data_IF_478996834999
#
_entry.id   IF_478996834999
#
_cell.length_a   1.000
_cell.length_b   1.000
_cell.length_c   1.000
_cell.angle_alpha   90.00
_cell.angle_beta   90.00
_cell.angle_gamma   90.00
#
_symmetry.space_group_name_H-M   'P 1'
#
loop_
_entity.id
_entity.type
_entity.pdbx_description
1 polymer ?
#
# COMPACT_ATOMS: atom_id res chain seq x y z
N UNK A 1 6.67 -5.88 -5.46
CA UNK A 1 6.19 -6.84 -5.92
C UNK A 1 5.12 -6.73 -4.65
N UNK A 2 3.57 -6.88 -4.80
CA UNK A 2 2.66 -6.80 -3.88
C UNK A 2 1.82 -8.03 -3.92
N UNK A 3 1.37 -8.63 -3.24
CA UNK A 3 0.49 -9.89 -2.80
C UNK A 3 -0.73 -9.84 -2.82
N UNK A 4 -1.50 -10.07 -3.88
CA UNK A 4 -3.26 -9.86 -3.72
C UNK A 4 -3.54 -10.44 -2.34
N UNK A 5 -3.90 -9.93 -1.78
CA UNK A 5 -5.26 -10.27 -0.69
C UNK A 5 -6.06 -10.95 -0.66
N UNK A 6 -6.90 -10.17 -1.92
CA UNK A 6 -8.43 -10.61 -1.85
C UNK A 6 -9.05 -9.51 -3.30
N UNK A 7 -9.93 -10.31 -3.67
CA UNK A 7 -10.21 -9.65 -4.79
C UNK A 7 -11.86 -8.62 -4.83
N UNK A 8 -12.26 -8.03 -4.88
CA UNK A 8 -13.98 -7.87 -4.52
C UNK A 8 -14.61 -8.02 -6.08
N UNK A 9 -15.92 -8.92 -5.17
CA UNK A 9 -16.32 -9.22 -5.84
C UNK A 9 -17.54 -8.14 -7.28
N UNK A 10 -17.28 -8.89 -8.50
CA UNK A 10 -17.94 -8.32 -9.56
C UNK A 10 -17.31 -6.79 -9.90
N UNK A 11 -15.96 -7.19 -9.76
CA UNK A 11 -14.81 -5.41 -9.86
C UNK A 11 -14.29 -6.13 -11.03
N UNK A 12 -13.74 -4.94 -11.73
CA UNK A 12 -13.10 -5.41 -12.87
C UNK A 12 -11.12 -6.22 -12.90
N UNK A 13 -11.18 -6.47 -11.62
CA UNK A 13 -10.06 -7.80 -11.25
C UNK A 13 -10.62 -9.32 -11.61
N UNK A 14 -11.93 -9.40 -11.58
CA UNK A 14 -12.62 -10.15 -11.42
C UNK A 14 -13.06 -10.87 -12.65
N UNK A 15 -13.27 -9.78 -12.97
CA UNK A 15 -13.38 -10.29 -14.53
C UNK A 15 -12.33 -10.57 -15.50
N UNK A 16 -11.29 -10.15 -14.94
CA UNK A 16 -10.01 -10.15 -15.96
C UNK A 16 -9.49 -11.97 -15.14
N UNK A 17 -10.03 -12.02 -14.07
CA UNK A 17 -9.74 -13.48 -13.65
C UNK A 17 -8.62 -13.46 -12.82
N UNK A 18 -8.25 -12.19 -12.02
CA UNK A 18 -7.45 -12.20 -11.13
C UNK A 18 -7.98 -13.03 -9.58
N UNK A 19 -6.69 -12.98 -9.11
CA UNK A 19 -6.84 -13.92 -7.56
C UNK A 19 -6.60 -13.48 -6.66
N UNK A 20 -6.39 -13.94 -5.46
CA UNK A 20 -6.12 -13.93 -4.02
C UNK A 20 -4.59 -14.79 -4.53
N UNK A 21 -3.32 -14.33 -3.84
CA UNK A 21 -2.23 -14.93 -4.11
C UNK A 21 -1.15 -14.52 -5.04
N UNK A 22 -1.92 -13.79 -6.46
CA UNK A 22 -1.74 -13.11 -7.24
C UNK A 22 -0.38 -11.87 -6.88
N UNK A 23 0.43 -11.68 -7.63
CA UNK A 23 1.44 -10.53 -7.22
C UNK A 23 1.49 -10.01 -8.42
N UNK A 24 1.10 -8.78 -8.15
CA UNK A 24 1.29 -7.31 -8.62
C UNK A 24 2.45 -6.62 -8.70
N UNK A 25 3.45 -7.06 -10.04
CA UNK A 25 4.84 -6.51 -10.28
C UNK A 25 5.30 -4.84 -10.39
N UNK A 26 4.31 -4.17 -11.45
CA UNK A 26 4.01 -3.19 -12.32
C UNK A 26 2.90 -2.69 -12.83
N UNK A 27 2.97 -1.36 -12.68
CA UNK A 27 1.68 -0.96 -12.90
C UNK A 27 2.20 0.25 -13.62
N UNK A 28 1.81 1.07 -15.03
CA UNK A 28 2.57 1.74 -16.01
C UNK A 28 3.93 1.52 -16.15
N UNK A 29 4.96 0.55 -16.12
CA UNK A 29 6.04 0.14 -15.94
C UNK A 29 6.58 1.04 -14.47
N UNK A 30 5.96 1.27 -13.57
CA UNK A 30 6.30 1.73 -12.14
C UNK A 30 6.56 0.40 -11.40
N UNK A 31 7.77 -0.05 -10.58
CA UNK A 31 7.50 -1.16 -9.71
C UNK A 31 6.66 -0.76 -8.29
N UNK A 32 6.03 -1.56 -7.94
CA UNK A 32 4.97 -1.52 -6.97
C UNK A 32 5.91 -2.08 -5.63
N UNK A 33 5.94 -1.25 -5.00
CA UNK A 33 6.54 -1.58 -3.47
C UNK A 33 5.75 -1.05 -2.15
N UNK A 34 4.36 -0.75 -2.45
CA UNK A 34 3.50 -0.47 -1.48
C UNK A 34 1.98 -0.03 -1.86
N UNK A 35 1.05 0.02 -1.16
CA UNK A 35 -0.29 0.34 -1.31
C UNK A 35 -0.23 1.89 -1.96
N UNK A 36 0.62 2.43 -1.56
CA UNK A 36 0.81 3.89 -1.96
C UNK A 36 1.06 3.93 -3.36
N UNK A 37 2.25 3.48 -3.79
CA UNK A 37 2.72 3.20 -4.95
C UNK A 37 1.16 3.20 -6.32
N UNK A 38 0.12 2.19 -5.44
CA UNK A 38 -0.50 1.37 -6.30
C UNK A 38 -1.60 2.55 -6.82
N UNK A 39 -2.03 3.37 -5.53
CA UNK A 39 -3.08 4.28 -5.76
C UNK A 39 -2.64 5.36 -6.00
N UNK A 40 -1.16 5.53 -6.33
CA UNK A 40 -0.86 6.85 -7.43
C UNK A 40 -1.23 6.57 -8.98
N UNK A 41 -0.70 5.19 -9.37
CA UNK A 41 -0.53 4.98 -10.80
C UNK A 41 -2.15 4.59 -10.63
N UNK A 42 -3.09 4.00 -9.89
CA UNK A 42 -4.51 3.54 -10.21
C UNK A 42 -4.93 4.75 -10.90
N UNK A 43 -4.37 6.26 -10.92
CA UNK A 43 -5.38 7.09 -10.98
C UNK A 43 -5.50 7.59 -12.82
N UNK A 44 -4.54 6.79 -13.08
CA UNK A 44 -4.66 7.01 -14.63
C UNK A 44 -5.49 5.91 -15.22
N UNK A 45 -6.23 6.58 -16.50
CA UNK A 45 -7.75 6.03 -17.32
C UNK A 45 -6.90 4.40 -18.25
N UNK A 46 -5.35 4.49 -18.46
CA UNK A 46 -5.39 3.61 -18.53
C UNK A 46 -4.16 2.74 -18.02
N UNK A 47 -4.06 1.37 -17.60
CA UNK A 47 -2.99 0.98 -16.50
C UNK A 47 -2.33 -0.78 -17.66
N UNK A 48 -1.26 -0.15 -17.41
CA UNK A 48 -0.57 -1.81 -17.97
C UNK A 48 0.24 -2.37 -16.59
N UNK A 49 -0.65 -3.70 -16.46
CA UNK A 49 -0.27 -4.05 -15.89
C UNK A 49 0.67 -5.87 -15.57
N UNK A 50 1.49 -5.36 -14.65
CA UNK A 50 2.14 -6.93 -15.05
C UNK A 50 2.02 -7.61 -13.36
N UNK A 51 1.51 -9.33 -13.93
CA UNK A 51 1.12 -9.53 -13.06
C UNK A 51 1.88 -11.16 -12.40
N UNK A 52 2.47 -12.14 -11.77
CA UNK A 52 2.88 -13.29 -11.31
C UNK A 52 1.69 -13.48 -10.65
N UNK A 53 0.87 -14.76 -11.45
CA UNK A 53 0.10 -15.42 -10.84
C UNK A 53 0.72 -16.88 -10.09
N UNK A 54 -0.30 -17.27 -9.16
CA UNK A 54 0.41 -18.27 -8.41
C UNK A 54 1.24 -19.82 -9.01
N UNK A 55 0.91 -19.56 -10.26
CA UNK A 55 1.70 -20.92 -10.74
C UNK A 55 2.88 -20.55 -10.93
N UNK A 56 2.99 -19.27 -11.18
CA UNK A 56 4.47 -18.16 -12.16
C UNK A 56 4.46 -17.70 -13.67
N UNK A 57 3.21 -17.96 -13.51
CA UNK A 57 3.32 -17.39 -15.15
C UNK A 57 2.77 -15.98 -14.87
N UNK A 58 3.38 -15.32 -15.57
CA UNK A 58 3.58 -13.86 -15.57
C UNK A 58 2.19 -13.27 -16.68
N UNK A 59 1.42 -12.02 -16.40
CA UNK A 59 0.47 -11.68 -17.35
C UNK A 59 0.47 -10.40 -17.52
N UNK A 60 0.28 -9.41 -18.93
CA UNK A 60 0.40 -8.97 -19.06
C UNK A 60 -0.70 -8.25 -19.49
N UNK A 61 -1.30 -7.30 -18.82
CA UNK A 61 -3.29 -6.80 -18.86
C UNK A 61 -2.96 -5.38 -18.88
N UNK A 62 -3.31 -4.84 -20.45
CA UNK A 62 -3.68 -3.38 -20.38
C UNK A 62 -5.36 -3.33 -20.38
N UNK A 63 -5.83 -2.27 -19.25
CA UNK A 63 -7.08 -2.30 -18.95
C UNK A 63 -7.35 -0.52 -18.94
N UNK A 64 -8.45 0.20 -19.67
CA UNK A 64 -9.15 0.91 -19.76
C UNK A 64 -10.45 0.92 -18.33
N UNK A 65 -10.08 1.88 -17.84
CA UNK A 65 -11.02 2.53 -16.60
C UNK A 65 -11.43 4.02 -16.53
N UNK A 66 -11.84 4.19 -15.92
CA UNK A 66 -12.35 5.76 -15.61
C UNK A 66 -11.68 5.84 -14.24
N UNK A 67 -10.78 6.60 -14.28
CA UNK A 67 -9.97 6.85 -12.44
C UNK A 67 -10.68 6.79 -11.22
N UNK A 68 -12.24 7.35 -11.35
CA UNK A 68 -13.54 6.84 -10.52
C UNK A 68 -13.70 5.62 -9.71
N UNK A 69 -13.76 4.66 -10.69
CA UNK A 69 -13.80 3.20 -10.37
C UNK A 69 -12.40 2.28 -10.16
N UNK A 70 -12.35 1.98 -8.95
CA UNK A 70 -11.86 0.87 -8.53
C UNK A 70 -11.54 -0.08 -9.14
N UNK A 71 -10.22 -0.95 -9.53
CA UNK A 71 -9.95 -2.05 -9.88
C UNK A 71 -10.53 -3.40 -9.02
N UNK A 72 -10.78 -2.60 -8.22
CA UNK A 72 -11.36 -3.95 -6.61
C UNK A 72 -10.25 -5.08 -5.93
N UNK A 73 -9.12 -4.89 -6.75
CA UNK A 73 -7.67 -5.05 -6.01
C UNK A 73 -7.62 -4.54 -4.25
N UNK A 74 -7.76 -6.00 -3.28
CA UNK A 74 -7.40 -5.68 -2.31
C UNK A 74 -5.84 -5.96 -1.57
N UNK A 75 -5.34 -5.07 -1.01
CA UNK A 75 -3.61 -4.90 -1.52
C UNK A 75 -3.04 -4.45 0.02
N UNK A 76 -1.87 -5.26 0.44
CA UNK A 76 -1.76 -5.63 1.93
C UNK A 76 -1.51 -4.33 2.34
N UNK A 77 -1.82 -3.17 3.48
CA UNK A 77 -1.48 -1.84 3.61
C UNK A 77 0.07 -1.98 4.36
N UNK A 78 0.62 -1.02 4.10
CA UNK A 78 2.32 -0.86 4.89
C UNK A 78 2.59 -1.21 6.61
N UNK A 79 3.26 -1.73 7.10
CA UNK A 79 3.91 -1.67 8.33
C UNK A 79 4.46 -0.17 8.47
N UNK A 80 4.20 0.34 9.73
CA UNK A 80 4.59 1.45 9.78
C UNK A 80 5.93 1.34 10.19
N UNK A 81 6.51 2.16 9.64
CA UNK A 81 7.91 2.45 9.84
C UNK A 81 8.39 3.28 11.22
N UNK A 82 8.83 3.03 12.21
CA UNK A 82 8.88 3.46 13.47
C UNK A 82 10.01 4.65 13.82
N UNK A 83 9.19 5.53 14.18
CA UNK A 83 9.72 6.46 14.92
C UNK A 83 11.21 6.00 15.57
N UNK A 84 12.37 6.75 15.05
CA UNK A 84 13.77 6.70 15.49
C UNK A 84 14.17 7.43 16.58
N UNK A 85 13.54 8.65 16.88
CA UNK A 85 13.49 10.03 17.57
C UNK A 85 13.13 10.12 19.01
N UNK A 86 14.14 10.51 19.41
CA UNK A 86 14.02 10.20 21.34
C UNK A 86 14.08 11.75 21.54
N UNK A 87 12.68 12.46 21.11
CA UNK A 87 12.23 13.53 21.61
C UNK A 87 11.66 13.77 23.49
N UNK A 88 12.42 14.45 23.61
CA UNK A 88 11.92 14.82 25.42
C UNK A 88 10.49 14.92 25.54
N UNK A 89 9.68 15.18 24.81
CA UNK A 89 8.22 15.52 24.82
C UNK A 89 7.87 14.16 23.93
N UNK A 90 8.15 13.01 23.90
CA UNK A 90 7.17 12.45 23.10
C UNK A 90 5.86 11.52 23.63
N UNK A 91 4.93 11.46 23.22
CA UNK A 91 3.51 11.51 24.01
C UNK A 91 3.85 9.37 24.39
N UNK A 92 4.34 8.91 23.43
CA UNK A 92 4.71 7.45 23.72
C UNK A 92 5.52 7.02 24.50
N UNK A 93 6.58 7.90 24.97
CA UNK A 93 7.56 7.38 25.92
C UNK A 93 6.79 8.02 27.36
N UNK A 94 5.56 8.86 27.49
CA UNK A 94 4.71 9.11 28.70
C UNK A 94 4.23 7.94 28.76
N UNK A 95 3.45 6.82 28.05
CA UNK A 95 2.95 6.22 28.48
C UNK A 95 2.71 5.01 29.49
N UNK A 96 1.78 4.76 30.45
CA UNK A 96 2.04 3.82 31.71
C UNK A 96 2.02 2.67 31.20
N UNK A 97 2.63 1.43 31.58
CA UNK A 97 2.94 0.09 31.38
C UNK A 97 1.87 -0.38 31.33
N UNK A 98 1.48 -1.67 30.66
CA UNK A 98 0.31 -2.45 30.19
C UNK A 98 -0.75 -1.79 29.63
N UNK A 99 -0.54 -1.07 28.92
CA UNK A 99 -1.55 -0.19 27.38
C UNK A 99 -1.53 -1.45 27.00
N UNK A 100 -2.79 -1.32 25.95
CA UNK A 100 -2.75 -1.75 24.16
C UNK A 100 -0.89 -1.81 23.49
N UNK A 101 -1.12 -3.22 23.17
CA UNK A 101 0.15 -3.06 22.48
C UNK A 101 0.27 -1.56 21.17
N UNK A 102 -0.83 -1.64 20.33
CA UNK A 102 -0.72 -0.67 19.89
C UNK A 102 0.02 0.76 19.97
N UNK A 103 -0.99 1.42 21.70
CA UNK A 103 -0.62 2.25 21.56
C UNK A 103 1.31 2.61 21.97
N UNK A 104 1.66 1.97 22.02
CA UNK A 104 3.68 2.09 22.02
C UNK A 104 4.11 2.07 20.99
N UNK A 105 3.20 1.86 19.87
CA UNK A 105 4.26 1.90 18.69
C UNK A 105 4.56 3.37 18.13
N UNK A 106 5.19 3.98 17.81
CA UNK A 106 5.99 5.11 17.51
C UNK A 106 6.15 4.96 16.29
N UNK A 107 5.18 6.14 15.85
CA UNK A 107 4.75 6.05 13.82
C UNK A 107 5.53 7.31 13.68
N UNK A 108 6.08 7.46 12.56
CA UNK A 108 6.29 8.46 11.76
C UNK A 108 6.81 8.13 10.43
N UNK A 109 5.28 7.75 9.65
CA UNK A 109 5.46 7.22 8.05
C UNK A 109 4.83 7.95 7.71
N UNK A 110 5.82 8.49 6.73
CA UNK A 110 4.53 9.53 5.77
C UNK A 110 3.55 8.85 4.94
N UNK A 111 3.65 7.61 4.41
CA UNK A 111 2.64 6.30 3.63
C UNK A 111 1.30 6.47 4.74
N UNK A 112 0.94 6.30 6.07
CA UNK A 112 0.43 7.14 6.91
C UNK A 112 -0.24 8.13 6.38
N UNK A 113 0.39 9.50 6.58
CA UNK A 113 -0.15 10.64 5.90
C UNK A 113 -1.27 10.34 4.50
N UNK A 114 -0.70 9.98 3.68
CA UNK A 114 -1.27 9.44 2.67
C UNK A 114 -2.47 8.72 3.10
N UNK A 115 -2.32 7.96 3.52
CA UNK A 115 -3.27 6.85 3.54
C UNK A 115 -4.31 6.96 4.64
N UNK A 116 -4.02 8.13 5.92
CA UNK A 116 -4.97 8.37 6.51
C UNK A 116 -4.98 9.43 7.10
N UNK A 117 -3.88 10.52 7.03
CA UNK A 117 -3.74 11.40 7.24
C UNK A 117 -3.40 11.76 8.82
N UNK A 118 -2.65 10.89 9.18
CA UNK A 118 -1.38 11.24 9.62
C UNK A 118 -0.68 12.06 10.07
N UNK A 119 -0.67 13.28 11.01
CA UNK A 119 0.55 14.04 10.91
C UNK A 119 1.77 13.41 11.48
N UNK A 120 2.88 13.84 10.18
CA UNK A 120 4.17 13.71 10.48
C UNK A 120 5.17 14.69 10.61
N UNK A 121 6.40 14.60 11.47
CA UNK A 121 6.87 15.91 11.52
C UNK A 121 8.02 16.23 10.42
N UNK A 122 8.05 15.07 9.45
CA UNK A 122 9.20 14.86 8.41
C UNK A 122 10.79 14.42 9.14
N UNK A 123 11.11 14.55 10.29
CA UNK A 123 12.17 14.68 10.69
C UNK A 123 13.15 13.31 9.98
N UNK A 124 12.48 12.27 9.97
CA UNK A 124 13.15 11.04 9.90
C UNK A 124 13.11 10.88 8.16
N UNK A 125 12.91 12.01 6.85
CA UNK A 125 13.17 11.90 5.41
C UNK A 125 14.00 11.72 5.38
N UNK A 126 14.95 11.00 4.73
CA UNK A 126 16.11 11.10 4.11
C UNK A 126 15.88 11.66 2.38
N UNK A 127 16.89 12.44 2.10
CA UNK A 127 16.76 12.57 0.85
C UNK A 127 16.95 10.92 -0.41
N UNK A 128 16.58 10.60 -0.61
CA UNK A 128 17.28 9.20 -1.46
C UNK A 128 18.19 9.89 -2.27
#
# INVERSE_FOLDING_TARGET
MLEIQAIEQGSIAAELGLQAGDKLLTVNNEVMNDLVDYLIEEQCEQLDLLIEKVDGEQWELEIEHDSNEPLGLVLPHPEPKQCGNNCLFCFVHQLPRGMRRSLYIKDEDYRFSYLYGAYVTLTNLSPE
#
